data_IF_177733363306
#
_entry.id   IF_177733363306
#
_cell.length_a   1.000
_cell.length_b   1.000
_cell.length_c   1.000
_cell.angle_alpha   90.00
_cell.angle_beta   90.00
_cell.angle_gamma   90.00
#
_symmetry.space_group_name_H-M   'P 1'
#
loop_
_entity.id
_entity.type
_entity.pdbx_description
1 polymer ?
#
# COMPACT_ATOMS: atom_id res chain seq x y z
N UNK A 1 4.82 -42.48 10.37
CA UNK A 1 3.85 -41.37 11.12
C UNK A 1 2.80 -40.77 9.99
N UNK A 2 1.74 -41.12 10.27
CA UNK A 2 0.93 -40.82 9.13
C UNK A 2 0.60 -39.09 8.67
N UNK A 3 1.00 -39.39 7.06
CA UNK A 3 1.59 -37.75 6.40
C UNK A 3 0.49 -37.17 6.81
N UNK A 4 -0.66 -37.44 7.08
CA UNK A 4 -2.09 -36.75 7.11
C UNK A 4 -2.22 -35.77 8.10
N UNK A 5 -1.63 -36.41 9.51
CA UNK A 5 -1.07 -35.29 10.38
C UNK A 5 -0.68 -33.73 9.96
N UNK A 6 0.34 -33.96 8.78
CA UNK A 6 1.15 -32.85 8.74
C UNK A 6 0.71 -32.01 7.88
N UNK A 7 -0.23 -32.94 6.60
CA UNK A 7 -0.62 -32.47 5.33
C UNK A 7 -1.55 -31.12 5.49
N UNK A 8 -2.74 -31.56 6.94
CA UNK A 8 -3.93 -30.40 7.02
C UNK A 8 -3.23 -29.24 7.50
N UNK A 9 -2.47 -29.30 8.57
CA UNK A 9 -2.45 -28.09 8.99
C UNK A 9 -1.15 -27.22 8.21
N UNK A 10 -0.10 -28.10 7.22
CA UNK A 10 0.51 -27.65 6.56
C UNK A 10 -0.49 -27.25 5.38
N UNK A 11 -1.90 -27.33 4.90
CA UNK A 11 -2.54 -26.49 3.83
C UNK A 11 -3.20 -25.00 4.99
N UNK A 12 -3.65 -25.03 5.99
CA UNK A 12 -4.36 -24.32 6.73
C UNK A 12 -3.32 -23.30 6.57
N UNK A 13 -2.22 -23.29 7.15
CA UNK A 13 -1.13 -22.19 7.20
C UNK A 13 -1.30 -21.41 5.80
N UNK A 14 -0.50 -22.43 4.69
CA UNK A 14 -0.33 -22.22 2.94
C UNK A 14 -1.56 -20.81 2.83
N UNK A 15 -3.03 -22.15 3.32
CA UNK A 15 -4.29 -20.64 2.69
C UNK A 15 -4.56 -19.53 3.72
N UNK A 16 -3.62 -19.84 5.15
CA UNK A 16 -3.71 -18.35 6.26
C UNK A 16 -2.62 -16.93 5.23
N UNK A 17 -1.62 -17.79 4.53
CA UNK A 17 -0.52 -16.68 4.13
C UNK A 17 -1.35 -16.03 3.40
N UNK A 18 -1.81 -16.83 1.90
CA UNK A 18 -2.48 -16.88 0.73
C UNK A 18 -3.45 -15.42 1.27
N UNK A 19 -4.19 -15.23 2.11
CA UNK A 19 -5.38 -14.18 2.52
C UNK A 19 -4.66 -13.23 3.55
N UNK A 20 -3.49 -13.22 4.02
CA UNK A 20 -2.70 -12.49 4.75
C UNK A 20 -1.98 -11.68 3.97
N UNK A 21 -1.50 -12.00 2.19
CA UNK A 21 -0.88 -10.99 1.39
C UNK A 21 -1.84 -10.44 0.65
N UNK A 22 -2.19 -9.15 1.44
CA UNK A 22 -2.70 -7.70 1.21
C UNK A 22 -1.79 -6.81 0.33
N UNK A 23 -2.64 -6.80 -0.80
CA UNK A 23 -1.65 -5.98 -1.93
C UNK A 23 -1.01 -4.86 -1.37
N UNK A 24 0.19 -5.16 -1.27
CA UNK A 24 0.49 -3.28 -0.48
C UNK A 24 1.18 -2.51 -1.57
N UNK A 25 0.29 -1.65 -1.87
CA UNK A 25 0.12 -1.08 -3.44
C UNK A 25 1.26 0.11 -2.75
N UNK A 26 1.95 -0.11 -1.55
CA UNK A 26 3.28 1.12 -1.28
C UNK A 26 4.21 0.46 -1.55
N UNK A 27 4.50 0.05 -2.91
CA UNK A 27 5.92 -0.52 -2.73
C UNK A 27 6.80 0.89 -2.62
N UNK A 28 8.15 0.08 -2.44
CA UNK A 28 9.40 1.19 -2.26
C UNK A 28 9.57 1.75 -3.18
N UNK A 29 9.32 1.22 -4.77
CA UNK A 29 9.27 2.04 -6.16
C UNK A 29 8.39 3.41 -6.35
N UNK A 30 7.30 3.41 -5.78
CA UNK A 30 6.27 3.98 -5.54
C UNK A 30 6.98 5.31 -4.52
N UNK A 31 7.67 4.91 -3.46
CA UNK A 31 7.81 5.72 -2.45
C UNK A 31 9.39 6.61 -3.10
N UNK A 32 10.30 5.84 -3.84
CA UNK A 32 11.34 6.47 -4.27
C UNK A 32 10.84 7.17 -6.17
N UNK A 33 9.78 6.91 -6.78
CA UNK A 33 9.41 7.86 -7.42
C UNK A 33 8.60 8.97 -7.20
N UNK A 34 7.68 9.19 -6.58
CA UNK A 34 7.10 10.33 -5.69
C UNK A 34 8.53 11.24 -5.34
N UNK A 35 9.26 10.41 -4.10
CA UNK A 35 10.35 11.47 -3.94
C UNK A 35 9.80 12.58 -2.37
N UNK A 36 8.28 11.90 -2.26
CA UNK A 36 7.50 12.84 -1.66
C UNK A 36 7.52 12.82 -0.02
N UNK A 37 7.38 13.02 1.25
CA UNK A 37 7.07 12.80 2.36
C UNK A 37 5.72 11.65 2.25
N UNK A 38 5.66 10.86 3.28
CA UNK A 38 4.60 10.31 3.11
C UNK A 38 3.04 10.88 3.64
N UNK A 39 3.47 11.83 3.94
CA UNK A 39 2.11 13.01 4.72
C UNK A 39 1.79 13.41 3.37
N UNK A 40 2.24 13.96 2.17
CA UNK A 40 2.19 15.00 0.98
C UNK A 40 0.94 13.89 0.84
N UNK A 41 1.01 13.02 0.49
CA UNK A 41 0.17 11.88 -0.35
C UNK A 41 -0.96 11.24 1.14
N UNK A 42 -0.93 10.90 2.05
CA UNK A 42 -1.47 10.57 2.90
C UNK A 42 -2.04 11.24 4.33
N UNK A 43 -2.71 11.58 4.25
CA UNK A 43 -3.36 12.35 5.69
C UNK A 43 -3.09 11.45 6.81
N UNK A 44 -3.14 10.02 7.19
CA UNK A 44 -3.32 9.16 8.46
C UNK A 44 -2.00 7.90 7.30
N UNK A 45 -1.16 8.23 8.00
CA UNK A 45 0.27 7.20 7.13
C UNK A 45 0.14 5.60 8.08
N UNK A 46 -1.14 5.36 9.04
CA UNK A 46 -1.29 4.31 10.02
C UNK A 46 -2.11 3.46 8.60
N UNK A 47 -3.34 4.07 8.16
CA UNK A 47 -4.56 4.09 7.49
C UNK A 47 -3.86 4.27 5.80
N UNK A 48 -2.58 4.30 5.26
CA UNK A 48 -2.22 4.30 3.99
C UNK A 48 -3.07 3.56 2.86
N UNK A 49 -3.53 2.27 3.32
CA UNK A 49 -4.21 1.57 2.42
C UNK A 49 -5.88 2.22 2.67
N UNK A 50 -6.07 2.44 2.79
CA UNK A 50 -7.66 3.65 3.19
C UNK A 50 -7.34 4.96 1.70
N UNK A 51 -8.25 4.90 0.88
CA UNK A 51 -8.44 5.60 -0.30
C UNK A 51 -9.27 7.09 0.01
N UNK A 52 -9.84 6.85 1.01
CA UNK A 52 -10.25 7.99 1.91
C UNK A 52 -9.15 8.84 2.90
N UNK A 53 -8.30 8.47 3.09
CA UNK A 53 -6.96 9.11 3.76
C UNK A 53 -5.97 9.53 2.82
N UNK A 54 -6.26 10.04 1.61
CA UNK A 54 -5.65 10.63 0.84
C UNK A 54 -5.39 11.97 0.90
N UNK A 55 -4.82 12.95 0.55
CA UNK A 55 -4.94 14.19 0.23
C UNK A 55 -4.95 14.52 -1.17
N UNK A 56 -5.18 15.64 -1.71
CA UNK A 56 -5.73 16.24 -2.90
C UNK A 56 -4.77 15.55 -3.57
N UNK A 57 -3.07 15.72 -3.24
CA UNK A 57 -1.71 15.45 -3.79
C UNK A 57 -2.00 13.64 -4.28
N UNK A 58 -2.67 12.98 -2.97
CA UNK A 58 -2.51 11.59 -3.09
C UNK A 58 -3.64 10.73 -4.38
N UNK A 59 -4.68 11.96 -3.86
CA UNK A 59 -5.67 12.15 -5.07
C UNK A 59 -5.34 11.96 -6.29
N UNK A 60 -4.70 13.19 -6.86
CA UNK A 60 -4.01 13.04 -7.93
C UNK A 60 -3.50 12.23 -8.57
N UNK A 61 -2.19 11.59 -8.04
CA UNK A 61 -1.20 10.64 -8.00
C UNK A 61 -2.39 9.05 -8.54
N UNK A 62 -3.18 8.86 -7.58
CA UNK A 62 -4.17 7.63 -7.99
C UNK A 62 -4.92 7.65 -8.95
N UNK A 63 -5.11 8.87 -9.90
CA UNK A 63 -5.35 8.74 -10.77
C UNK A 63 -4.55 9.18 -12.39
N UNK A 64 -3.43 10.18 -11.73
CA UNK A 64 -2.69 10.41 -12.93
C UNK A 64 -1.44 9.20 -13.24
N UNK A 65 -1.39 8.25 -11.78
CA UNK A 65 0.35 7.61 -11.23
C UNK A 65 1.56 8.39 -11.64
N UNK A 66 1.14 9.59 -11.34
CA UNK A 66 2.44 10.33 -11.34
C UNK A 66 2.02 11.83 -10.60
N UNK A 67 3.03 12.67 -9.77
CA UNK A 67 3.00 13.74 -9.32
C UNK A 67 3.67 15.09 -10.39
N UNK A 68 4.13 14.48 -11.63
CA UNK A 68 4.30 15.47 -12.84
C UNK A 68 3.92 16.13 -13.23
N UNK A 69 3.22 17.80 -12.57
CA UNK A 69 2.55 18.57 -12.94
C UNK A 69 1.44 18.56 -12.13
N UNK A 70 1.50 18.18 -10.98
CA UNK A 70 0.25 18.18 -9.58
C UNK A 70 1.71 19.54 -8.52
N UNK A 71 0.96 20.67 -9.04
CA UNK A 71 1.54 22.00 -8.50
C UNK A 71 0.41 21.82 -6.97
N UNK A 72 1.06 21.83 -6.05
CA UNK A 72 0.72 21.38 -4.71
C UNK A 72 0.59 23.09 -4.46
N UNK A 73 -0.14 23.91 -4.23
CA UNK A 73 0.04 25.01 -3.64
C UNK A 73 0.78 24.60 -2.41
N UNK A 74 2.27 25.17 -2.65
CA UNK A 74 3.74 25.48 -1.47
C UNK A 74 3.24 26.49 -0.74
N UNK A 75 2.59 25.73 0.47
CA UNK A 75 2.78 26.41 1.69
C UNK A 75 4.07 26.62 2.36
N UNK A 76 4.70 27.48 1.66
CA UNK A 76 6.05 28.35 2.75
C UNK A 76 5.04 28.22 4.02
#
# INVERSE_FOLDING_TARGET
MSHLKVILPAAIVLGGILVCTTASYGTADIAKKTTQKCVYCHTDVKNAKDLKTLTDAGKYYHEHKSLDGYKAADKK
#
